data_IF_971553632872
#
_entry.id   IF_971553632872
#
_cell.length_a   1.000
_cell.length_b   1.000
_cell.length_c   1.000
_cell.angle_alpha   90.00
_cell.angle_beta   90.00
_cell.angle_gamma   90.00
#
_symmetry.space_group_name_H-M   'P 1'
#
loop_
_entity.id
_entity.type
_entity.pdbx_description
1 polymer ?
#
# COMPACT_ATOMS: atom_id res chain seq x y z
N UNK A 1 23.46 10.62 -30.11
CA UNK A 1 23.72 10.10 -28.77
C UNK A 1 22.21 10.68 -27.81
N UNK A 2 21.79 9.68 -27.31
CA UNK A 2 20.66 9.52 -26.22
C UNK A 2 18.96 10.09 -26.77
N UNK A 3 18.33 9.30 -27.27
CA UNK A 3 16.73 10.04 -26.74
C UNK A 3 16.95 8.61 -25.49
N UNK A 4 16.61 9.24 -24.48
CA UNK A 4 16.45 8.60 -23.18
C UNK A 4 14.72 7.95 -22.90
N UNK A 5 14.37 6.80 -23.75
CA UNK A 5 13.11 6.24 -23.96
C UNK A 5 12.56 6.26 -22.59
N UNK A 6 12.27 7.29 -21.89
CA UNK A 6 11.33 7.31 -20.49
C UNK A 6 10.15 6.71 -20.79
N UNK A 7 9.84 5.39 -20.29
CA UNK A 7 8.96 4.56 -20.49
C UNK A 7 7.94 5.45 -19.73
N UNK A 8 6.67 6.05 -20.02
CA UNK A 8 5.49 7.02 -19.71
C UNK A 8 4.96 5.85 -18.94
N UNK A 9 4.86 6.50 -17.91
CA UNK A 9 4.38 5.50 -16.93
C UNK A 9 3.14 5.64 -16.46
N UNK A 10 2.29 5.03 -16.74
CA UNK A 10 0.29 5.20 -16.85
C UNK A 10 -0.15 5.29 -15.31
N UNK A 11 -0.61 6.57 -14.80
CA UNK A 11 -1.10 6.56 -13.19
C UNK A 11 -2.34 7.18 -13.67
N UNK A 12 -3.45 6.41 -12.50
CA UNK A 12 -4.57 6.54 -12.78
C UNK A 12 -4.97 7.91 -12.10
N UNK A 13 -5.42 8.59 -12.78
CA UNK A 13 -6.31 9.86 -12.22
C UNK A 13 -7.37 9.42 -10.84
N UNK A 14 -6.59 10.12 -9.81
CA UNK A 14 -7.75 10.20 -8.58
C UNK A 14 -9.19 10.04 -8.80
N UNK A 15 -10.39 9.73 -8.49
CA UNK A 15 -11.40 9.87 -8.34
C UNK A 15 -11.82 10.38 -6.72
N UNK A 16 -10.84 10.54 -5.58
CA UNK A 16 -10.98 11.29 -4.33
C UNK A 16 -10.09 11.91 -3.64
N UNK A 17 -10.36 12.56 -3.06
CA UNK A 17 -9.40 13.75 -1.91
C UNK A 17 -8.43 12.96 -1.59
N UNK A 18 -6.91 13.37 -1.90
CA UNK A 18 -5.91 12.52 -0.82
C UNK A 18 -5.84 13.08 0.39
N UNK A 19 -5.70 11.74 0.91
CA UNK A 19 -5.54 11.44 1.79
C UNK A 19 -4.23 11.32 2.98
N UNK A 20 -3.83 12.02 4.65
CA UNK A 20 -2.95 12.23 4.86
C UNK A 20 -2.08 10.84 4.82
N UNK A 21 -0.79 10.63 4.55
CA UNK A 21 0.11 10.01 5.28
C UNK A 21 -0.10 9.09 6.45
N UNK A 22 -0.39 10.25 7.28
CA UNK A 22 -0.23 10.05 8.58
C UNK A 22 -1.29 9.64 9.15
N UNK A 23 -2.61 9.91 8.93
CA UNK A 23 -3.89 9.86 9.10
C UNK A 23 -4.32 8.17 8.98
N UNK A 24 -3.22 7.36 9.48
CA UNK A 24 -3.91 5.70 9.35
C UNK A 24 -4.48 5.20 10.59
N UNK A 25 -5.46 4.82 10.37
CA UNK A 25 -6.19 3.83 11.56
C UNK A 25 -7.09 2.99 11.10
N UNK A 26 -6.63 2.20 11.19
CA UNK A 26 -7.07 0.75 10.63
C UNK A 26 -6.90 -0.18 11.78
N UNK A 27 -8.22 -0.36 12.76
CA UNK A 27 -8.92 -1.38 13.86
C UNK A 27 -8.43 -0.34 14.86
N UNK A 28 -8.29 1.27 14.97
CA UNK A 28 -8.24 1.62 16.43
C UNK A 28 -9.32 0.99 16.84
N UNK A 29 -9.76 0.24 17.48
CA UNK A 29 -11.03 0.73 18.96
C UNK A 29 -10.20 2.11 19.22
N UNK A 30 -11.44 2.80 19.38
CA UNK A 30 -11.29 4.24 20.33
C UNK A 30 -11.73 2.98 21.36
N UNK A 31 -10.51 3.01 22.52
CA UNK A 31 -10.61 2.54 23.89
C UNK A 31 -9.98 3.80 24.12
N UNK A 32 -10.95 5.22 23.85
CA UNK A 32 -10.87 6.05 25.51
C UNK A 32 -12.05 5.68 25.72
N UNK A 33 -11.91 5.24 26.92
CA UNK A 33 -13.11 4.73 27.96
C UNK A 33 -13.96 5.91 28.04
N UNK A 34 -13.36 7.60 28.32
CA UNK A 34 -14.08 8.62 28.54
C UNK A 34 -14.68 9.03 27.64
N UNK A 35 -15.22 8.62 26.21
CA UNK A 35 -15.93 8.85 24.98
C UNK A 35 -16.76 7.90 24.54
N UNK A 36 -17.72 7.84 25.55
CA UNK A 36 -19.14 7.02 25.21
C UNK A 36 -20.10 7.82 24.10
N UNK A 37 -19.48 7.77 22.77
CA UNK A 37 -20.62 8.78 21.77
C UNK A 37 -20.93 7.23 20.95
N UNK A 38 -21.93 6.96 21.14
CA UNK A 38 -22.37 6.05 19.72
C UNK A 38 -22.18 6.51 18.96
N UNK A 39 -22.36 7.64 18.04
CA UNK A 39 -22.19 8.09 16.47
C UNK A 39 -20.83 7.70 16.80
N UNK A 40 -19.59 7.95 17.01
CA UNK A 40 -18.52 7.51 16.94
C UNK A 40 -18.12 6.06 16.93
N UNK A 41 -18.79 4.81 17.64
CA UNK A 41 -19.15 3.70 17.45
C UNK A 41 -19.56 2.99 15.97
N UNK A 42 -20.15 3.95 15.81
CA UNK A 42 -21.01 3.25 14.53
C UNK A 42 -20.38 3.32 13.43
N UNK A 43 -19.38 4.18 13.06
CA UNK A 43 -19.06 3.86 11.88
C UNK A 43 -18.06 3.37 12.27
N UNK A 44 -18.17 1.71 11.82
CA UNK A 44 -17.38 0.99 11.60
C UNK A 44 -17.28 0.88 9.99
N UNK A 45 -16.83 1.26 9.18
CA UNK A 45 -17.09 1.15 8.03
C UNK A 45 -16.16 -0.12 8.24
N UNK A 46 -16.62 -0.89 6.95
CA UNK A 46 -15.81 -2.51 6.59
C UNK A 46 -14.37 -2.01 6.19
N UNK A 47 -13.73 -2.64 6.21
CA UNK A 47 -12.19 -2.43 6.24
C UNK A 47 -12.25 -2.40 4.45
N UNK A 48 -12.05 -1.41 3.90
CA UNK A 48 -11.14 -1.60 2.37
C UNK A 48 -10.91 -2.82 2.01
N UNK A 49 -11.50 -3.34 1.32
CA UNK A 49 -10.67 -4.49 0.51
C UNK A 49 -9.24 -4.04 -0.19
N UNK A 50 -8.07 -5.01 0.32
CA UNK A 50 -7.11 -4.80 -0.02
C UNK A 50 -6.04 -5.48 -1.30
N UNK A 51 -5.76 -4.91 -1.90
CA UNK A 51 -4.81 -6.12 -3.16
C UNK A 51 -3.72 -7.06 -1.99
N UNK A 52 -4.09 -8.54 -2.31
CA UNK A 52 -3.07 -9.56 -1.69
C UNK A 52 -2.18 -9.42 -3.13
N UNK A 53 -0.43 -8.80 -2.54
CA UNK A 53 1.00 -9.88 -3.37
C UNK A 53 1.82 -10.63 -2.83
N UNK A 54 1.52 -11.04 -4.20
CA UNK A 54 2.32 -12.47 -3.74
C UNK A 54 3.53 -12.29 -3.79
N UNK A 55 4.48 -11.75 -4.41
CA UNK A 55 6.25 -11.07 -4.53
C UNK A 55 6.42 -10.45 -2.65
N UNK A 56 5.22 -9.82 -2.26
CA UNK A 56 5.83 -8.58 -1.26
C UNK A 56 4.93 -9.56 0.26
N UNK A 57 4.54 -11.04 -0.15
CA UNK A 57 3.51 -11.56 1.25
C UNK A 57 2.61 -11.04 2.11
N UNK A 58 1.88 -10.04 1.28
CA UNK A 58 1.23 -9.06 2.27
C UNK A 58 -0.44 -8.17 1.61
N UNK A 59 -1.29 -7.83 2.34
CA UNK A 59 -2.12 -7.45 1.90
C UNK A 59 -1.91 -5.52 1.98
N UNK A 60 -2.42 -5.14 0.83
CA UNK A 60 -2.14 -3.43 0.18
C UNK A 60 -3.24 -2.84 0.05
N UNK A 61 -3.55 -1.33 0.73
CA UNK A 61 -4.67 -0.46 0.39
C UNK A 61 -3.51 0.29 -1.01
N UNK A 62 -4.00 0.24 -2.18
CA UNK A 62 -4.01 1.89 -2.84
C UNK A 62 -4.58 2.96 -2.60
N UNK A 63 -4.19 3.99 -2.54
CA UNK A 63 -5.14 4.97 -2.01
C UNK A 63 -4.16 6.16 -2.58
N UNK A 64 -5.30 7.34 -2.79
CA UNK A 64 -4.36 8.90 -3.12
C UNK A 64 -4.20 9.75 -2.05
N UNK A 65 -3.11 10.45 -1.67
CA UNK A 65 -1.84 10.27 -0.64
C UNK A 65 -1.68 12.04 -0.60
N UNK A 66 -1.81 12.17 0.52
CA UNK A 66 -0.20 13.74 0.38
C UNK A 66 0.38 13.53 1.63
N UNK A 67 1.34 14.13 1.64
CA UNK A 67 2.67 14.46 2.84
C UNK A 67 2.75 16.00 2.41
N UNK A 68 3.29 16.47 3.90
CA UNK A 68 2.95 18.21 4.14
C UNK A 68 4.65 18.02 3.83
N UNK A 69 5.12 18.58 2.48
CA UNK A 69 6.88 18.74 3.07
C UNK A 69 7.17 20.47 2.40
N UNK A 70 7.98 20.91 3.53
CA UNK A 70 7.89 22.68 3.78
C UNK A 70 6.58 23.52 3.58
N UNK A 71 5.53 23.35 4.14
CA UNK A 71 4.45 23.53 3.80
C UNK A 71 3.70 23.60 2.82
N UNK A 72 4.42 22.61 1.99
CA UNK A 72 2.99 22.23 0.58
C UNK A 72 2.89 20.94 0.77
N UNK A 73 1.70 20.46 0.82
CA UNK A 73 0.98 19.00 0.43
C UNK A 73 1.78 18.86 -1.03
N UNK A 74 1.62 17.89 -1.15
CA UNK A 74 2.43 17.19 -2.41
C UNK A 74 1.56 15.47 -2.48
N UNK A 75 0.98 15.65 -3.33
CA UNK A 75 -0.25 14.34 -3.27
C UNK A 75 0.68 13.54 -4.34
N UNK A 76 0.61 12.10 -4.09
CA UNK A 76 1.09 10.69 -4.80
C UNK A 76 -0.08 9.71 -4.51
N UNK A 77 0.05 8.81 -5.62
CA UNK A 77 -0.36 6.80 -5.24
C UNK A 77 1.03 6.44 -4.44
N UNK A 78 0.34 6.42 -3.18
CA UNK A 78 0.98 4.98 -1.94
C UNK A 78 0.01 3.54 -2.05
N UNK A 79 0.87 2.81 -1.97
CA UNK A 79 0.17 1.18 -1.09
C UNK A 79 0.44 1.27 0.22
N UNK A 80 -0.47 1.61 1.08
CA UNK A 80 -0.33 1.28 2.46
C UNK A 80 -0.27 0.08 2.74
N UNK A 81 0.24 -0.30 3.69
CA UNK A 81 0.11 -1.89 4.32
C UNK A 81 -0.92 -2.20 5.22
N UNK A 82 -1.65 -3.08 4.82
CA UNK A 82 -2.33 -3.44 5.29
C UNK A 82 -2.11 -4.53 6.74
N UNK A 83 -1.76 -5.50 5.89
CA UNK A 83 -1.12 -6.99 7.10
C UNK A 83 0.42 -7.31 5.87
N UNK A 84 1.10 -7.76 6.69
CA UNK A 84 2.41 -9.05 6.40
C UNK A 84 2.06 -10.00 6.45
N UNK A 85 2.56 -10.76 6.15
CA UNK A 85 2.30 -12.17 5.88
C UNK A 85 4.03 -12.70 6.96
N UNK A 86 4.40 -13.23 8.15
CA UNK A 86 5.23 -13.32 9.20
C UNK A 86 6.44 -13.63 7.82
N UNK A 87 6.15 -14.09 7.05
CA UNK A 87 7.48 -14.71 5.64
C UNK A 87 7.62 -13.40 4.74
N UNK A 88 6.74 -12.24 5.14
CA UNK A 88 7.17 -11.17 4.15
C UNK A 88 8.89 -10.85 4.04
N UNK A 89 8.89 -10.53 2.88
CA UNK A 89 10.28 -10.20 2.94
C UNK A 89 10.67 -8.48 3.11
N UNK A 90 9.30 -8.05 3.18
CA UNK A 90 8.94 -6.42 3.92
C UNK A 90 9.62 -6.36 5.32
N UNK A 91 9.41 -7.53 6.55
CA UNK A 91 9.67 -7.54 7.68
C UNK A 91 11.02 -7.18 7.84
N UNK A 92 11.85 -7.63 6.60
CA UNK A 92 13.66 -7.39 7.06
C UNK A 92 14.06 -6.03 6.72
N UNK A 93 13.04 -5.18 6.44
CA UNK A 93 13.22 -3.54 5.99
C UNK A 93 12.30 -2.88 7.41
N UNK A 94 12.05 -3.82 8.29
CA UNK A 94 11.37 -3.40 9.46
C UNK A 94 9.58 -2.46 9.13
N UNK A 95 9.55 -2.90 7.92
CA UNK A 95 7.92 -2.34 7.90
C UNK A 95 6.81 -3.44 8.24
N UNK A 96 5.73 -2.64 8.49
CA UNK A 96 4.55 -3.09 9.62
C UNK A 96 3.42 -2.17 9.07
N UNK A 97 2.30 -2.68 9.82
CA UNK A 97 1.27 -2.37 8.80
C UNK A 97 1.14 -0.96 9.31
N UNK A 98 0.18 -0.07 8.09
CA UNK A 98 0.52 1.27 7.82
C UNK A 98 1.56 2.09 7.29
N UNK A 99 2.35 1.65 7.48
CA UNK A 99 3.55 2.45 6.41
C UNK A 99 2.95 2.14 4.93
N UNK A 100 3.58 3.07 4.02
CA UNK A 100 3.28 3.42 3.04
C UNK A 100 4.89 3.15 1.95
N UNK A 101 3.94 2.31 1.00
CA UNK A 101 5.26 1.70 -0.35
C UNK A 101 4.78 2.85 -1.59
N UNK A 102 5.86 3.67 -1.81
CA UNK A 102 5.40 4.39 -3.06
C UNK A 102 6.08 4.26 -3.88
N UNK A 103 7.23 3.03 -4.05
CA UNK A 103 7.88 2.49 -5.63
C UNK A 103 8.59 1.42 -5.12
N UNK A 104 8.89 0.78 -6.17
CA UNK A 104 9.59 -0.21 -6.61
C UNK A 104 10.76 -0.14 -7.97
N UNK A 105 11.46 -0.53 -7.39
CA UNK A 105 13.22 0.16 -8.38
C UNK A 105 12.62 2.03 -8.85
N UNK A 106 13.05 2.05 -9.90
CA UNK A 106 12.35 3.23 -10.40
C UNK A 106 10.96 3.31 -10.79
N UNK A 107 9.59 2.73 -10.26
CA UNK A 107 8.48 2.77 -11.12
C UNK A 107 7.95 2.57 -10.20
N UNK A 108 6.67 3.64 -10.44
CA UNK A 108 5.79 3.55 -8.90
C UNK A 108 4.96 3.12 -8.45
N UNK A 109 4.33 2.68 -7.60
CA UNK A 109 3.66 1.17 -7.64
C UNK A 109 2.32 1.83 -8.53
N UNK A 110 1.86 3.06 -8.50
CA UNK A 110 0.72 3.44 -9.66
C UNK A 110 0.91 2.87 -11.22
N UNK A 111 1.77 2.63 -11.41
CA UNK A 111 2.52 2.58 -12.91
C UNK A 111 1.47 1.16 -13.21
N UNK A 112 0.48 1.26 -14.21
CA UNK A 112 -0.36 0.41 -14.85
C UNK A 112 -1.47 -0.17 -13.70
N UNK A 113 -1.49 0.35 -12.63
CA UNK A 113 -2.37 0.12 -11.82
C UNK A 113 -3.96 -0.28 -12.35
N UNK A 114 -4.79 -0.85 -11.81
CA UNK A 114 -6.28 -1.14 -12.54
C UNK A 114 -7.08 -1.67 -11.94
N UNK A 115 -8.10 -1.17 -12.09
CA UNK A 115 -9.82 -1.98 -10.97
C UNK A 115 -10.97 -2.13 -12.13
N UNK A 116 -11.49 -2.91 -12.36
CA UNK A 116 -12.65 -3.03 -12.80
C UNK A 116 -14.03 -2.46 -12.15
N UNK A 117 -14.05 -2.04 -11.36
CA UNK A 117 -14.77 -1.55 -11.16
C UNK A 117 -14.48 -0.27 -9.66
N UNK A 118 -15.47 1.26 -9.31
CA UNK A 118 -15.08 2.13 -8.38
C UNK A 118 -14.91 1.04 -7.30
N UNK A 119 -15.56 0.00 -6.63
CA UNK A 119 -15.87 -0.37 -5.47
C UNK A 119 -14.72 -1.73 -5.06
N UNK A 120 -14.17 -1.85 -6.46
CA UNK A 120 -13.20 -3.33 -6.49
C UNK A 120 -12.04 -2.45 -6.26
N UNK A 121 -11.16 -3.02 -5.35
CA UNK A 121 -9.81 -3.13 -4.82
C UNK A 121 -9.09 -2.47 -6.45
N UNK A 122 -7.91 -1.43 -5.98
CA UNK A 122 -6.50 -1.29 -7.02
C UNK A 122 -6.26 -2.33 -6.93
N UNK A 123 -5.79 -2.97 -8.28
CA UNK A 123 -4.44 -4.23 -8.35
C UNK A 123 -3.39 -3.17 -9.18
N UNK A 124 -2.47 -3.24 -7.99
CA UNK A 124 -1.44 -2.68 -8.41
C UNK A 124 0.20 -3.64 -8.86
N UNK A 125 -0.32 -3.74 -10.07
CA UNK A 125 0.44 -5.01 -11.05
C UNK A 125 2.08 -4.36 -10.45
N UNK A 126 2.49 -3.44 -9.97
CA UNK A 126 4.01 -3.32 -9.86
C UNK A 126 4.54 -4.28 -8.81
N UNK A 127 3.76 -4.48 -7.67
CA UNK A 127 3.83 -5.47 -6.79
C UNK A 127 3.97 -6.98 -7.00
N UNK A 128 3.63 -7.40 -8.86
CA UNK A 128 4.06 -8.88 -8.84
C UNK A 128 5.22 -8.60 -9.99
N UNK A 129 5.47 -7.37 -10.48
CA UNK A 129 6.60 -7.44 -11.53
C UNK A 129 8.17 -7.12 -11.13
N UNK A 130 7.84 -7.17 -9.74
CA UNK A 130 10.04 -6.98 -9.26
C UNK A 130 9.87 -8.35 -8.62
N UNK A 131 11.19 -8.79 -8.58
CA UNK A 131 12.15 -10.27 -8.50
C UNK A 131 13.43 -9.95 -8.37
N UNK A 132 13.49 -10.52 -7.25
CA UNK A 132 15.29 -10.73 -7.36
C UNK A 132 15.27 -9.52 -6.07
N UNK A 133 16.63 -8.72 -5.81
CA UNK A 133 17.14 -7.71 -5.74
C UNK A 133 16.55 -6.37 -5.84
N UNK A 134 15.15 -5.87 -5.17
CA UNK A 134 14.55 -4.83 -5.43
C UNK A 134 14.42 -3.83 -4.56
N UNK A 135 14.84 -2.73 -4.96
CA UNK A 135 14.78 -1.06 -4.08
C UNK A 135 13.04 -1.23 -3.81
N UNK A 136 12.89 -0.87 -2.43
CA UNK A 136 11.86 0.00 -2.23
C UNK A 136 11.99 0.82 -1.16
N UNK A 137 11.28 2.00 -2.10
CA UNK A 137 10.80 3.44 -1.33
C UNK A 137 9.40 3.52 -0.42
N UNK A 138 9.90 3.65 0.19
CA UNK A 138 8.68 3.85 1.31
C UNK A 138 8.47 4.61 2.24
N UNK A 139 7.67 5.49 3.18
CA UNK A 139 7.36 6.14 4.11
C UNK A 139 6.74 5.62 5.57
N UNK A 140 7.43 5.86 6.50
CA UNK A 140 6.66 5.20 7.69
C UNK A 140 5.41 5.95 8.33
N UNK A 141 4.95 4.93 8.95
CA UNK A 141 3.26 5.00 9.26
C UNK A 141 3.60 6.70 10.12
N UNK A 142 2.55 7.26 10.51
CA UNK A 142 2.72 8.55 11.24
C UNK A 142 4.16 9.55 10.80
N UNK A 143 4.80 9.36 9.77
CA UNK A 143 5.80 9.97 9.45
C UNK A 143 5.49 10.70 8.28
N UNK A 144 6.34 11.57 7.60
CA UNK A 144 6.62 12.00 6.23
C UNK A 144 8.19 11.74 6.01
N UNK A 145 8.83 10.82 6.26
CA UNK A 145 10.40 10.48 5.98
C UNK A 145 10.07 9.61 5.02
N UNK A 146 10.86 9.74 3.83
CA UNK A 146 11.05 8.77 2.90
C UNK A 146 12.34 7.87 3.07
N UNK A 147 12.47 6.91 2.77
CA UNK A 147 13.60 5.84 3.07
C UNK A 147 13.63 5.41 1.55
N UNK A 148 15.03 4.71 1.48
CA UNK A 148 14.93 3.79 -0.10
C UNK A 148 15.92 2.41 0.37
N UNK A 149 15.65 1.24 0.34
CA UNK A 149 16.35 0.38 1.10
C UNK A 149 16.04 -0.54 -0.11
N UNK A 150 17.20 -1.99 -0.16
CA UNK A 150 17.16 -2.80 -0.90
C UNK A 150 16.95 -4.30 -0.43
N UNK A 151 15.63 -5.14 -0.60
CA UNK A 151 15.46 -6.41 -0.28
C UNK A 151 15.41 -7.05 -1.38
N UNK A 152 15.51 -8.55 -1.02
CA UNK A 152 15.13 -9.92 -1.91
C UNK A 152 13.60 -10.24 -2.00
N UNK A 153 13.12 -10.15 -3.06
CA UNK A 153 11.80 -10.61 -3.22
C UNK A 153 11.76 -11.96 -3.89
N UNK A 154 13.20 -12.39 -4.19
CA UNK A 154 13.07 -13.63 -4.31
C UNK A 154 12.60 -13.76 -6.08
N UNK A 155 12.64 -15.13 -6.59
CA UNK A 155 12.31 -15.51 -7.53
C UNK A 155 10.73 -14.97 -8.29
N UNK A 156 10.35 -15.20 -9.22
CA UNK A 156 9.34 -14.33 -9.42
C UNK A 156 8.37 -15.76 -9.76
N UNK A 157 7.48 -15.51 -8.67
CA UNK A 157 6.47 -16.69 -8.22
C UNK A 157 5.05 -16.40 -9.30
N UNK A 158 4.75 -17.00 -9.89
CA UNK A 158 3.63 -16.95 -11.07
C UNK A 158 2.50 -16.43 -9.92
N UNK A 159 2.02 -15.59 -9.85
CA UNK A 159 0.63 -15.07 -8.82
C UNK A 159 -0.51 -16.13 -9.23
N UNK A 160 -1.29 -16.68 -8.17
CA UNK A 160 -2.04 -17.44 -8.63
C UNK A 160 -3.29 -17.25 -9.36
N UNK A 161 -3.73 -17.43 -10.39
CA UNK A 161 -4.58 -16.58 -11.20
C UNK A 161 -6.05 -16.98 -10.79
N UNK A 162 -6.22 -16.25 -9.21
CA UNK A 162 -7.65 -16.74 -8.71
C UNK A 162 -8.08 -15.49 -8.24
N UNK A 163 -9.18 -14.87 -7.33
CA UNK A 163 -8.87 -13.99 -6.92
C UNK A 163 -8.49 -13.99 -5.30
N UNK A 164 -7.73 -12.40 -4.97
CA UNK A 164 -7.18 -12.64 -3.92
C UNK A 164 -7.90 -13.55 -2.82
N UNK A 165 -7.33 -14.54 -2.34
CA UNK A 165 -7.77 -15.55 -1.22
C UNK A 165 -8.14 -15.04 -0.27
N UNK A 166 -9.02 -14.82 0.51
CA UNK A 166 -9.58 -14.36 2.20
C UNK A 166 -8.69 -15.14 2.79
N UNK A 167 -7.64 -14.41 4.05
CA UNK A 167 -7.62 -14.94 5.15
C UNK A 167 -8.85 -15.76 5.58
N UNK A 168 -8.42 -17.08 5.27
CA UNK A 168 -9.43 -18.08 6.26
C UNK A 168 -9.48 -17.73 7.82
N UNK A 169 -10.32 -17.68 8.46
CA UNK A 169 -10.55 -17.48 9.88
C UNK A 169 -9.95 -18.44 10.21
N UNK A 170 -9.17 -18.86 11.11
CA UNK A 170 -8.36 -20.05 11.89
C UNK A 170 -10.03 -20.20 12.73
N UNK A 171 -10.56 -20.97 12.60
CA UNK A 171 -11.65 -21.04 13.40
C UNK A 171 -10.94 -21.98 14.72
N UNK A 172 -11.64 -21.52 16.22
CA UNK A 172 -11.47 -21.54 17.63
C UNK A 172 -11.43 -22.93 18.19
#
# INVERSE_FOLDING_TARGET
MAVSDVHAQTVPQPDEDPVEVSDFAYGAVADDPANNDPRRAAMVLPAPEGYYSTMLQGTFLAQYMQISTGGRPIPFWGARIMELDPSSPLIDLGLQPGDVITRLDKITIANNMKRRNRNDPWQIVQMENHYGPTKVRYIYHATTQVEEETVDLGRHRKSPSGPPRRPVPLAP
#
